data_IF_959286004037
#
_entry.id   IF_959286004037
#
_cell.length_a   1.000
_cell.length_b   1.000
_cell.length_c   1.000
_cell.angle_alpha   90.00
_cell.angle_beta   90.00
_cell.angle_gamma   90.00
#
_symmetry.space_group_name_H-M   'P 1'
#
loop_
_entity.id
_entity.type
_entity.pdbx_description
1 polymer ?
#
# COMPACT_ATOMS: atom_id res chain seq x y z
N UNK A 1 12.50 11.53 38.90
CA UNK A 1 11.47 12.57 38.30
C UNK A 1 10.69 11.56 37.57
N UNK A 2 9.50 11.74 38.07
CA UNK A 2 8.11 11.02 37.60
C UNK A 2 7.44 11.91 36.58
N UNK A 3 8.02 12.59 35.81
CA UNK A 3 7.17 12.93 34.91
C UNK A 3 6.72 12.06 33.41
N UNK A 4 5.44 12.25 33.19
CA UNK A 4 4.55 11.73 32.21
C UNK A 4 5.79 12.58 30.85
N UNK A 5 6.66 11.56 30.54
CA UNK A 5 7.93 12.33 29.61
C UNK A 5 6.85 12.15 28.24
N UNK A 6 6.22 12.90 27.51
CA UNK A 6 5.78 12.74 26.00
C UNK A 6 6.16 12.04 25.56
N UNK A 7 7.84 12.18 24.93
CA UNK A 7 8.56 10.97 24.60
C UNK A 7 7.74 9.63 24.92
N UNK A 8 7.88 9.31 26.38
CA UNK A 8 7.16 7.77 27.10
C UNK A 8 6.01 7.41 26.30
N UNK A 9 5.48 8.35 26.73
CA UNK A 9 4.04 8.30 26.01
C UNK A 9 3.93 8.03 24.85
N UNK A 10 4.72 8.10 23.83
CA UNK A 10 4.54 8.60 22.61
C UNK A 10 4.91 7.06 22.21
N UNK A 11 6.19 6.23 22.46
CA UNK A 11 6.62 4.97 22.43
C UNK A 11 5.84 4.23 22.99
N UNK A 12 5.04 4.64 24.41
CA UNK A 12 3.73 3.30 25.03
C UNK A 12 2.48 2.95 23.94
N UNK A 13 2.17 4.42 23.55
CA UNK A 13 1.44 4.03 22.12
C UNK A 13 1.81 3.21 20.88
N UNK A 14 2.74 3.96 20.38
CA UNK A 14 3.19 2.81 19.21
C UNK A 14 3.73 1.28 19.57
N UNK A 15 4.27 1.10 20.61
CA UNK A 15 4.01 -0.30 20.75
C UNK A 15 3.26 -1.13 20.68
N UNK A 16 1.44 -0.47 21.21
CA UNK A 16 0.40 -0.93 21.37
C UNK A 16 0.11 -0.53 20.11
N UNK A 17 0.10 0.17 18.62
CA UNK A 17 0.07 0.65 17.95
C UNK A 17 0.50 -0.44 16.57
N UNK A 18 1.49 -0.93 16.86
CA UNK A 18 2.50 -1.94 16.19
C UNK A 18 2.30 -3.37 16.79
N UNK A 19 1.51 -4.10 17.55
CA UNK A 19 0.92 -5.06 17.74
C UNK A 19 0.69 -5.89 16.25
N UNK A 20 -0.44 -5.25 15.52
CA UNK A 20 -0.67 -5.82 14.71
C UNK A 20 0.25 -6.10 13.76
N UNK A 21 1.02 -5.24 13.36
CA UNK A 21 2.22 -5.22 12.15
C UNK A 21 3.16 -6.24 12.60
N UNK A 22 3.40 -6.37 14.28
CA UNK A 22 4.38 -7.29 14.40
C UNK A 22 3.52 -8.64 14.38
N UNK A 23 2.37 -8.76 14.59
CA UNK A 23 1.54 -10.42 14.54
C UNK A 23 1.63 -10.72 12.51
N UNK A 24 1.59 -9.58 11.65
CA UNK A 24 1.35 -9.76 10.48
C UNK A 24 3.13 -10.32 10.36
N UNK A 25 3.86 -9.90 10.69
CA UNK A 25 5.13 -10.19 9.84
C UNK A 25 5.50 -11.33 10.65
N UNK A 26 5.29 -11.72 12.10
CA UNK A 26 6.07 -12.71 12.72
C UNK A 26 4.88 -14.01 12.51
N UNK A 27 3.76 -13.97 12.74
CA UNK A 27 3.18 -15.04 12.70
C UNK A 27 2.42 -15.19 11.36
N UNK A 28 1.51 -14.47 10.64
CA UNK A 28 0.38 -14.47 9.66
C UNK A 28 1.44 -14.45 8.29
N UNK A 29 2.78 -13.96 8.02
CA UNK A 29 3.92 -14.24 6.77
C UNK A 29 4.10 -15.49 7.04
N UNK A 30 4.64 -15.97 8.07
CA UNK A 30 4.89 -17.50 8.32
C UNK A 30 4.34 -18.33 7.82
N UNK A 31 2.38 -18.62 8.00
CA UNK A 31 1.89 -19.43 7.86
C UNK A 31 1.82 -19.78 6.14
N UNK A 32 1.38 -20.63 5.57
CA UNK A 32 1.38 -21.66 4.45
C UNK A 32 1.10 -20.83 2.86
N UNK A 33 -0.01 -20.01 2.94
CA UNK A 33 -0.39 -18.43 2.30
C UNK A 33 0.09 -17.38 2.89
N UNK A 34 0.74 -17.41 3.95
CA UNK A 34 1.11 -15.93 4.56
C UNK A 34 1.92 -14.90 3.83
N UNK A 35 2.84 -15.01 3.16
CA UNK A 35 3.32 -13.79 2.26
C UNK A 35 2.21 -13.20 1.69
N UNK A 36 1.35 -14.24 0.72
CA UNK A 36 0.34 -13.22 -0.31
C UNK A 36 -0.55 -12.49 0.52
N UNK A 37 -1.29 -13.23 1.90
CA UNK A 37 -2.46 -12.86 2.68
C UNK A 37 -1.33 -11.37 3.32
N UNK A 38 -0.36 -11.56 3.79
CA UNK A 38 0.28 -10.34 4.64
C UNK A 38 0.27 -9.07 3.44
N UNK A 39 0.30 -9.56 2.15
CA UNK A 39 0.77 -8.03 0.87
C UNK A 39 -1.04 -8.47 0.39
N UNK A 40 -1.76 -8.89 1.24
CA UNK A 40 -2.92 -8.46 -0.26
C UNK A 40 -3.57 -6.92 -0.43
N UNK A 41 -3.27 -6.15 0.59
CA UNK A 41 -3.17 -4.49 0.22
C UNK A 41 -2.05 -3.78 -0.91
N UNK A 42 -0.92 -4.75 -0.36
CA UNK A 42 -0.21 -4.26 -1.65
C UNK A 42 -0.44 -5.01 -3.16
N UNK A 43 -1.18 -6.22 -3.29
CA UNK A 43 -2.11 -6.61 -4.36
C UNK A 43 -3.06 -6.32 -4.46
N UNK A 44 -3.39 -5.37 -4.01
CA UNK A 44 -4.80 -4.61 -4.26
C UNK A 44 -4.67 -3.11 -4.85
N UNK A 45 -3.52 -2.14 -4.58
CA UNK A 45 -2.85 -1.01 -4.96
C UNK A 45 -2.47 -1.51 -6.38
N UNK A 46 -1.78 -2.70 -6.51
CA UNK A 46 -1.37 -3.21 -7.57
C UNK A 46 -1.71 -3.37 -8.76
N UNK A 47 -3.30 -3.92 -8.75
CA UNK A 47 -3.99 -3.96 -9.49
C UNK A 47 -4.20 -2.60 -9.93
N UNK A 48 -4.92 -1.98 -9.07
CA UNK A 48 -5.52 -0.67 -8.93
C UNK A 48 -4.59 0.15 -10.20
N UNK A 49 -3.35 0.32 -9.65
CA UNK A 49 -2.10 0.79 -10.36
C UNK A 49 -2.06 0.42 -12.18
N UNK A 50 -2.51 -1.14 -12.81
CA UNK A 50 -2.10 -1.66 -13.50
C UNK A 50 -3.34 -1.30 -14.58
N UNK A 51 -4.48 -1.23 -13.55
CA UNK A 51 -6.13 -0.78 -14.13
C UNK A 51 -5.97 0.71 -14.96
N UNK A 52 -5.39 1.56 -13.72
CA UNK A 52 -5.56 2.95 -14.23
C UNK A 52 -4.35 3.19 -15.63
N UNK A 53 -3.19 2.39 -15.45
CA UNK A 53 -2.19 2.37 -16.37
C UNK A 53 -2.85 1.94 -17.94
N UNK A 54 -2.94 0.54 -17.78
CA UNK A 54 -4.13 -0.13 -19.27
C UNK A 54 -4.93 0.69 -19.37
N UNK A 55 -5.92 1.96 -18.86
CA UNK A 55 -6.36 2.41 -18.84
C UNK A 55 -6.15 3.89 -19.79
N UNK A 56 -4.99 4.39 -19.36
CA UNK A 56 -4.44 5.87 -19.92
C UNK A 56 -3.37 4.87 -20.75
N UNK A 57 -3.13 3.84 -21.28
CA UNK A 57 -2.46 3.38 -22.53
C UNK A 57 -3.15 3.67 -23.16
N UNK A 58 -4.53 2.93 -23.32
CA UNK A 58 -5.28 2.65 -24.39
C UNK A 58 -6.12 4.01 -25.18
N UNK A 59 -6.36 5.24 -23.91
CA UNK A 59 -6.72 6.27 -24.25
C UNK A 59 -5.94 7.10 -24.68
N UNK A 60 -4.79 6.97 -24.54
CA UNK A 60 -3.54 7.53 -25.48
C UNK A 60 -3.15 7.05 -26.79
N UNK A 61 -3.16 6.03 -26.91
CA UNK A 61 -3.34 5.24 -28.46
C UNK A 61 -4.54 5.38 -29.20
N UNK A 62 -5.73 5.73 -28.20
CA UNK A 62 -7.51 6.13 -29.02
C UNK A 62 -6.95 7.17 -29.73
N UNK A 63 -6.34 7.99 -28.94
CA UNK A 63 -6.36 9.36 -29.32
C UNK A 63 -4.72 9.46 -30.58
N UNK A 64 -4.20 9.41 -30.58
CA UNK A 64 -2.94 8.84 -31.30
C UNK A 64 -3.48 7.99 -32.97
N UNK A 65 -4.57 7.18 -32.68
CA UNK A 65 -5.08 6.56 -34.38
C UNK A 65 -6.03 7.68 -34.76
N UNK A 66 -6.90 8.12 -34.02
CA UNK A 66 -7.63 9.22 -34.03
C UNK A 66 -7.63 10.44 -34.90
N UNK A 67 -6.42 10.72 -34.73
CA UNK A 67 -5.43 12.37 -34.82
C UNK A 67 -6.66 13.53 -33.92
N UNK A 68 -6.83 12.87 -32.74
CA UNK A 68 -7.29 14.21 -31.94
C UNK A 68 -6.69 14.59 -30.53
N UNK A 69 -5.15 13.95 -30.94
CA UNK A 69 -4.36 14.46 -29.71
C UNK A 69 -3.96 15.94 -30.14
N UNK A 70 -4.18 16.93 -28.99
CA UNK A 70 -3.87 17.99 -29.13
C UNK A 70 -2.46 18.33 -28.93
N UNK A 71 -2.35 19.21 -30.32
CA UNK A 71 -0.79 19.66 -31.10
C UNK A 71 -0.80 20.82 -30.42
N UNK A 72 0.26 20.76 -29.43
CA UNK A 72 1.00 21.80 -29.19
C UNK A 72 2.18 22.31 -30.12
#
# INVERSE_FOLDING_TARGET
MLGLNIFRLIGEVFQVLFIPFEWIRTSLAKSSAGWWTSNAINWFFLFILIALLSYWISQALKFKREGTEDRA
#
